data_IF_189157567451
#
_entry.id   IF_189157567451
#
_cell.length_a   1.000
_cell.length_b   1.000
_cell.length_c   1.000
_cell.angle_alpha   90.00
_cell.angle_beta   90.00
_cell.angle_gamma   90.00
#
_symmetry.space_group_name_H-M   'P 1'
#
loop_
_entity.id
_entity.type
_entity.pdbx_description
1 polymer ?
#
# COMPACT_ATOMS: atom_id res chain seq x y z
N UNK A 1 15.61 -1.03 -16.48
CA UNK A 1 14.32 0.40 -16.82
C UNK A 1 13.28 -0.79 -16.07
N UNK A 2 11.91 -0.05 -15.55
CA UNK A 2 10.62 -0.51 -14.86
C UNK A 2 9.99 0.31 -14.52
N UNK A 3 8.86 -0.16 -14.00
CA UNK A 3 7.54 0.76 -12.69
C UNK A 3 8.00 0.52 -11.95
N UNK A 4 7.45 1.89 -11.08
CA UNK A 4 7.30 1.96 -9.52
C UNK A 4 6.06 2.43 -9.36
N UNK A 5 5.10 1.69 -9.42
CA UNK A 5 3.51 2.03 -8.69
C UNK A 5 3.66 1.92 -7.74
N UNK A 6 2.77 3.86 -6.94
CA UNK A 6 3.06 4.04 -6.08
C UNK A 6 1.08 4.43 -5.48
N UNK A 7 0.91 3.47 -4.34
CA UNK A 7 -0.94 3.72 -3.90
C UNK A 7 -1.47 2.99 -4.58
N UNK A 8 -1.23 1.40 -4.79
CA UNK A 8 -2.17 0.45 -6.01
C UNK A 8 -1.90 -0.76 -4.63
N UNK A 9 -3.07 -1.51 -5.34
CA UNK A 9 -3.32 -2.70 -4.90
C UNK A 9 -2.35 -4.27 -5.49
N UNK A 10 -2.16 -5.07 -4.44
CA UNK A 10 -1.44 -6.78 -5.77
C UNK A 10 -2.51 -6.54 -6.42
N UNK A 11 -3.70 -6.73 -6.70
CA UNK A 11 -4.39 -7.32 -7.89
C UNK A 11 -4.15 -5.69 -9.17
N UNK A 12 -3.81 -4.76 -8.31
CA UNK A 12 -2.81 -3.70 -9.91
C UNK A 12 -1.78 -4.27 -10.07
N UNK A 13 -1.02 -4.57 -9.12
CA UNK A 13 -0.15 -4.96 -9.41
C UNK A 13 0.65 -5.76 -10.58
N UNK A 14 -0.48 -7.28 -10.34
CA UNK A 14 -0.68 -8.10 -11.44
C UNK A 14 -1.07 -7.64 -13.17
N UNK A 15 -2.52 -6.71 -12.65
CA UNK A 15 -2.56 -5.79 -13.92
C UNK A 15 -1.36 -5.39 -14.67
N UNK A 16 -0.42 -4.69 -13.46
CA UNK A 16 0.51 -4.03 -14.21
C UNK A 16 1.17 -5.00 -14.99
N UNK A 17 2.07 -6.05 -14.67
CA UNK A 17 2.87 -7.16 -14.52
C UNK A 17 2.52 -7.25 -16.22
N UNK A 18 1.06 -7.95 -15.91
CA UNK A 18 0.12 -8.47 -17.57
C UNK A 18 0.75 -7.26 -18.97
N UNK A 19 0.39 -5.92 -18.10
CA UNK A 19 1.10 -5.15 -19.14
C UNK A 19 2.60 -5.11 -19.81
N UNK A 20 3.54 -4.87 -18.52
CA UNK A 20 4.50 -4.82 -18.91
C UNK A 20 5.08 -5.65 -19.25
N UNK A 21 4.85 -7.03 -19.15
CA UNK A 21 5.63 -8.17 -19.37
C UNK A 21 6.61 -8.43 -18.54
N UNK A 22 7.69 -9.62 -19.06
CA UNK A 22 8.90 -9.88 -17.57
C UNK A 22 9.83 -9.17 -17.60
N UNK A 23 9.75 -8.05 -18.97
CA UNK A 23 11.60 -7.61 -19.01
C UNK A 23 11.65 -6.81 -18.20
N UNK A 24 11.09 -5.35 -18.17
CA UNK A 24 11.34 -4.42 -17.08
C UNK A 24 10.56 -5.20 -15.57
N UNK A 25 11.55 -4.05 -14.76
CA UNK A 25 11.50 -4.37 -13.18
C UNK A 25 9.82 -3.62 -13.06
N UNK A 26 9.44 -4.36 -11.90
CA UNK A 26 8.18 -3.90 -11.36
C UNK A 26 8.49 -3.67 -9.47
N UNK A 27 8.61 -2.25 -9.40
CA UNK A 27 8.92 -2.70 -7.61
C UNK A 27 7.52 -1.39 -7.16
N UNK A 28 6.08 -2.34 -7.06
CA UNK A 28 5.13 -0.98 -6.29
C UNK A 28 5.75 -0.90 -4.42
N UNK A 29 4.98 0.27 -4.49
CA UNK A 29 4.67 0.92 -2.68
C UNK A 29 3.76 0.03 -2.53
N UNK A 30 4.54 -0.25 -1.06
CA UNK A 30 3.17 -0.72 -0.46
C UNK A 30 3.26 0.36 1.00
N UNK A 31 2.22 0.62 1.40
CA UNK A 31 2.00 1.55 2.78
C UNK A 31 2.18 0.71 3.51
N UNK A 32 2.35 0.51 5.02
CA UNK A 32 2.24 0.05 6.15
C UNK A 32 2.02 0.65 7.62
N UNK A 33 1.31 0.44 8.07
CA UNK A 33 0.89 0.63 9.99
C UNK A 33 1.24 -0.13 10.55
N UNK A 34 2.64 -0.32 11.37
CA UNK A 34 2.61 -1.26 12.67
C UNK A 34 1.92 -0.29 13.76
N UNK A 35 0.54 -1.39 14.43
CA UNK A 35 -0.24 -0.98 15.38
C UNK A 35 -0.74 -2.74 15.95
N UNK A 36 -1.84 -2.34 16.99
CA UNK A 36 -2.76 -3.47 17.58
C UNK A 36 -3.70 -3.32 17.24
N UNK A 37 -4.42 -2.08 16.80
CA UNK A 37 -5.49 -1.92 16.67
C UNK A 37 -5.88 -1.25 15.54
N UNK A 38 -7.01 -1.61 14.80
CA UNK A 38 -8.29 -1.01 13.79
C UNK A 38 -7.96 0.37 13.83
N UNK A 39 -8.81 1.04 15.01
CA UNK A 39 -8.67 2.41 15.05
C UNK A 39 -7.46 3.41 15.09
N UNK A 40 -6.54 2.68 15.69
CA UNK A 40 -4.73 3.42 15.41
C UNK A 40 -4.50 3.31 13.74
N UNK A 41 -4.63 1.96 13.25
CA UNK A 41 -4.20 2.09 11.49
C UNK A 41 -5.55 3.66 10.94
N UNK A 42 -6.45 3.68 11.53
CA UNK A 42 -7.96 4.43 10.88
C UNK A 42 -7.20 6.05 11.41
N UNK A 43 -6.46 6.41 12.13
CA UNK A 43 -6.09 7.11 12.89
C UNK A 43 -4.86 7.97 12.08
N UNK A 44 -4.16 6.70 11.34
CA UNK A 44 -2.22 7.33 10.95
C UNK A 44 -2.82 7.76 9.95
N UNK A 45 -3.36 6.64 8.98
CA UNK A 45 -3.29 6.48 7.67
C UNK A 45 -4.67 6.99 6.98
N UNK A 46 -6.08 7.40 7.17
CA UNK A 46 -6.89 7.82 7.29
C UNK A 46 -6.70 9.45 6.33
N UNK A 47 -5.74 10.27 6.71
CA UNK A 47 -6.37 11.82 6.62
C UNK A 47 -5.08 11.31 5.36
N UNK A 48 -3.68 10.77 5.25
CA UNK A 48 -3.04 10.37 4.12
C UNK A 48 -3.87 9.97 3.04
N UNK A 49 -4.71 8.54 3.33
CA UNK A 49 -5.17 8.20 1.96
C UNK A 49 -6.29 9.34 1.61
N UNK A 50 -6.82 10.35 2.59
CA UNK A 50 -7.69 10.99 1.55
C UNK A 50 -6.62 12.36 0.53
N UNK A 51 -5.53 12.63 1.65
CA UNK A 51 -4.91 13.46 0.68
C UNK A 51 -4.35 12.99 -0.64
N UNK A 52 -4.16 11.71 -0.65
CA UNK A 52 -3.79 11.48 -2.07
C UNK A 52 -5.27 11.38 -2.91
N UNK A 53 -6.06 10.55 -2.49
CA UNK A 53 -7.02 10.30 -3.03
C UNK A 53 -8.18 11.73 -3.24
N UNK A 54 -8.18 12.97 -2.83
CA UNK A 54 -8.45 14.10 -3.34
C UNK A 54 -7.55 14.31 -4.84
N UNK A 55 -6.68 13.57 -5.51
CA UNK A 55 -5.99 13.98 -6.57
C UNK A 55 -7.13 12.96 -7.91
N UNK A 56 -7.03 13.94 -8.79
CA UNK A 56 -7.82 12.83 -9.53
C UNK A 56 -7.53 11.72 -10.23
N UNK A 57 -5.47 11.70 -10.55
CA UNK A 57 -5.21 10.55 -11.24
C UNK A 57 -5.24 9.36 -9.80
N UNK A 58 -5.17 9.65 -8.59
CA UNK A 58 -5.33 8.50 -7.77
C UNK A 58 -6.61 7.78 -8.03
N UNK A 59 -8.05 8.78 -7.57
CA UNK A 59 -8.84 8.56 -7.68
C UNK A 59 -10.11 8.18 -8.55
N UNK A 60 -9.43 8.24 -9.91
CA UNK A 60 -9.47 7.70 -10.93
C UNK A 60 -8.98 5.84 -11.16
N UNK A 61 -7.85 6.06 -10.92
CA UNK A 61 -7.07 4.66 -10.92
C UNK A 61 -8.04 3.80 -9.47
N UNK A 62 -8.32 4.49 -8.51
CA UNK A 62 -9.33 3.42 -7.55
C UNK A 62 -10.89 2.76 -8.70
N UNK A 63 -10.95 3.67 -9.09
CA UNK A 63 -12.16 3.52 -10.06
C UNK A 63 -12.13 2.61 -10.64
N UNK A 64 -11.11 2.78 -11.78
CA UNK A 64 -10.47 1.65 -12.53
C UNK A 64 -10.42 0.00 -12.39
N UNK A 65 -10.10 0.09 -10.77
CA UNK A 65 -9.82 -0.90 -9.66
C UNK A 65 -10.73 -1.94 -9.48
N UNK A 66 -12.05 -1.11 -9.86
CA UNK A 66 -13.07 -1.38 -8.87
C UNK A 66 -13.56 -1.47 -7.93
N UNK A 67 -13.27 -0.09 -7.35
CA UNK A 67 -13.67 0.74 -6.37
C UNK A 67 -14.59 1.72 -6.90
N UNK A 68 -15.45 1.73 -5.65
CA UNK A 68 -16.30 2.56 -5.99
C UNK A 68 -16.47 4.26 -5.43
N UNK A 69 -17.23 5.31 -6.25
CA UNK A 69 -17.11 6.60 -5.56
C UNK A 69 -17.35 6.66 -4.18
N UNK A 70 -17.87 6.40 -3.58
CA UNK A 70 -17.84 6.09 -1.78
C UNK A 70 -17.05 5.66 -1.08
N UNK A 71 -16.08 4.46 -1.89
CA UNK A 71 -14.74 3.95 -1.33
C UNK A 71 -13.95 5.06 -1.42
N UNK A 72 -13.94 5.42 -2.27
CA UNK A 72 -12.93 6.72 -2.75
C UNK A 72 -12.87 7.83 -1.85
N UNK A 73 -14.41 8.54 -1.89
CA UNK A 73 -14.51 9.85 -0.46
C UNK A 73 -14.62 9.63 0.39
N UNK A 74 -14.74 8.01 0.93
CA UNK A 74 -14.93 7.97 2.48
C UNK A 74 -13.93 7.39 3.20
N UNK A 75 -12.92 7.06 2.44
CA UNK A 75 -11.85 5.96 2.62
C UNK A 75 -12.38 5.21 3.14
N UNK A 76 -13.57 4.16 2.47
CA UNK A 76 -14.08 2.86 3.46
C UNK A 76 -13.38 1.90 3.58
N UNK A 77 -13.86 0.75 4.56
CA UNK A 77 -12.62 -0.06 5.38
C UNK A 77 -12.21 -0.87 4.13
N UNK A 78 -12.90 -1.60 3.25
CA UNK A 78 -12.47 -2.18 2.09
C UNK A 78 -11.78 -1.05 1.45
N UNK A 79 -11.41 -0.23 1.13
CA UNK A 79 -10.38 0.66 0.21
C UNK A 79 -8.73 0.79 0.93
N UNK A 80 -9.36 0.91 2.61
CA UNK A 80 -8.12 1.01 3.85
C UNK A 80 -7.61 -0.21 3.58
N UNK A 81 -7.92 -1.12 3.75
CA UNK A 81 -7.60 -2.67 3.98
C UNK A 81 -6.68 -3.24 2.29
N UNK A 82 -7.18 -2.77 1.49
CA UNK A 82 -6.62 -2.80 0.05
C UNK A 82 -5.29 -1.86 -0.26
N UNK A 83 -5.40 -0.78 0.24
CA UNK A 83 -4.42 -0.14 0.01
C UNK A 83 -3.08 0.03 1.13
N UNK A 84 -3.38 0.02 2.63
CA UNK A 84 -2.39 -0.23 3.56
C UNK A 84 -2.68 -1.06 4.27
N UNK A 85 -1.47 -2.25 4.41
CA UNK A 85 -1.47 -2.90 5.46
C UNK A 85 -1.40 -2.62 6.97
N UNK A 86 -1.50 -3.22 7.37
CA UNK A 86 -1.78 -2.60 9.17
C UNK A 86 -1.51 -4.00 9.78
N UNK A 87 -0.64 -3.72 11.48
CA UNK A 87 -1.13 -4.90 11.92
C UNK A 87 0.59 -5.02 12.63
N UNK A 88 0.89 -6.36 12.67
CA UNK A 88 2.43 -6.79 12.98
C UNK A 88 3.50 -7.15 11.97
N UNK A 89 4.46 -7.74 11.79
CA UNK A 89 5.38 -7.57 10.87
C UNK A 89 4.58 -8.97 10.11
N UNK A 90 3.89 -9.74 10.56
CA UNK A 90 3.35 -10.82 9.46
C UNK A 90 2.63 -10.15 8.98
N UNK A 91 1.86 -9.22 9.44
CA UNK A 91 0.62 -8.71 7.98
C UNK A 91 1.37 -7.96 7.16
N UNK A 92 1.95 -7.63 7.97
CA UNK A 92 3.29 -6.81 6.67
C UNK A 92 3.81 -7.63 5.67
N UNK A 93 4.42 -9.03 6.04
CA UNK A 93 5.32 -9.98 5.47
C UNK A 93 4.48 -11.00 4.38
N UNK A 94 3.11 -11.15 4.83
CA UNK A 94 2.00 -11.70 4.14
C UNK A 94 1.74 -10.66 2.85
N UNK A 95 1.72 -9.76 2.91
CA UNK A 95 0.92 -8.09 2.10
C UNK A 95 2.22 -8.15 1.23
N UNK A 96 3.35 -8.17 1.68
CA UNK A 96 4.73 -7.99 0.36
C UNK A 96 4.76 -9.48 -0.17
N UNK A 97 4.25 -10.53 0.16
CA UNK A 97 4.14 -11.71 -0.69
C UNK A 97 2.74 -11.27 -1.45
N UNK A 98 1.90 -11.00 -1.22
CA UNK A 98 0.84 -10.85 -2.28
C UNK A 98 1.42 -10.10 -3.62
N UNK A 99 1.99 -9.08 -3.14
CA UNK A 99 2.66 -8.53 -3.96
C UNK A 99 3.69 -9.40 -4.84
N UNK A 100 4.71 -9.87 -4.22
CA UNK A 100 4.86 -10.92 -5.18
C UNK A 100 4.59 -11.86 -6.08
N UNK A 101 3.31 -12.52 -5.15
CA UNK A 101 2.65 -13.44 -6.12
C UNK A 101 1.64 -12.68 -7.05
N UNK A 102 1.72 -11.41 -6.95
CA UNK A 102 1.41 -11.01 -8.02
C UNK A 102 2.50 -10.29 -9.22
N UNK A 103 3.56 -10.79 -9.02
CA UNK A 103 5.16 -10.23 -9.84
C UNK A 103 5.45 -9.71 -9.82
N UNK A 104 5.14 -8.75 -8.75
CA UNK A 104 6.40 -7.67 -8.26
C UNK A 104 7.90 -8.64 -8.05
N UNK A 105 9.09 -7.71 -8.66
CA UNK A 105 10.26 -8.15 -8.54
C UNK A 105 10.92 -7.15 -7.14
N UNK A 106 10.61 -6.43 -6.62
CA UNK A 106 10.62 -5.65 -5.36
C UNK A 106 9.67 -5.01 -4.36
N UNK A 107 9.31 -4.84 -3.53
CA UNK A 107 8.21 -4.21 -2.96
C UNK A 107 9.02 -3.24 -1.75
N UNK A 108 8.41 -1.46 -2.30
CA UNK A 108 9.34 -1.15 -1.35
C UNK A 108 8.16 -0.66 -0.21
N UNK A 109 8.77 -1.10 1.28
CA UNK A 109 7.88 -0.54 2.38
C UNK A 109 7.82 0.78 2.48
N UNK A 110 6.65 1.47 2.69
CA UNK A 110 6.82 2.55 3.19
C UNK A 110 6.15 2.58 4.59
N UNK A 111 6.21 3.07 5.80
CA UNK A 111 6.08 2.88 7.51
C UNK A 111 5.67 3.81 7.42
N UNK A 112 4.14 3.96 7.51
CA UNK A 112 3.66 5.37 8.12
C UNK A 112 3.02 4.99 9.41
N UNK A 113 3.63 6.78 10.22
CA UNK A 113 3.13 6.72 11.39
C UNK A 113 2.07 7.80 11.61
N UNK A 114 1.72 7.89 12.60
CA UNK A 114 1.25 9.41 13.30
C UNK A 114 1.28 10.45 13.12
N UNK A 115 3.12 10.71 13.32
CA UNK A 115 3.90 11.79 13.38
C UNK A 115 4.91 11.83 11.70
N UNK A 116 4.26 12.20 10.49
CA UNK A 116 4.65 12.48 8.76
C UNK A 116 5.92 12.39 8.55
N UNK A 117 6.18 13.41 9.59
CA UNK A 117 7.75 13.76 9.62
C UNK A 117 9.10 13.06 10.70
N UNK A 118 8.37 11.93 11.31
CA UNK A 118 8.64 11.03 12.45
C UNK A 118 10.13 10.18 11.13
N UNK A 119 11.24 9.93 11.70
CA UNK A 119 11.99 9.16 11.10
C UNK A 119 11.63 7.69 11.59
N UNK A 120 11.40 6.49 11.20
CA UNK A 120 10.62 5.36 11.89
C UNK A 120 11.79 3.87 11.56
N UNK A 121 12.37 4.64 12.29
CA UNK A 121 13.55 3.87 12.48
C UNK A 121 13.68 2.46 13.16
N UNK A 122 12.73 2.36 14.55
CA UNK A 122 12.35 1.09 14.84
C UNK A 122 11.23 0.26 14.23
N UNK A 123 10.44 0.55 13.51
CA UNK A 123 9.90 0.06 13.14
C UNK A 123 10.08 -0.75 11.72
N UNK A 124 11.51 -0.12 11.01
CA UNK A 124 12.19 -0.61 10.19
C UNK A 124 13.07 -1.33 10.76
N UNK A 125 13.86 -1.31 11.66
CA UNK A 125 14.36 -2.77 12.54
C UNK A 125 13.76 -3.82 12.63
N UNK A 126 12.60 -3.42 13.31
CA UNK A 126 11.30 -4.58 13.24
C UNK A 126 11.21 -5.38 11.83
N UNK A 127 10.55 -4.50 11.18
CA UNK A 127 10.35 -5.30 9.39
C UNK A 127 10.96 -5.39 9.19
N UNK A 128 12.82 -5.65 8.93
CA UNK A 128 13.87 -6.02 8.95
C UNK A 128 14.41 -7.25 9.15
N UNK A 129 13.98 -7.32 10.64
CA UNK A 129 13.92 -8.65 11.22
C UNK A 129 13.64 -9.68 10.96
N UNK A 130 11.99 -9.14 10.16
CA UNK A 130 11.67 -10.45 9.94
C UNK A 130 11.46 -11.05 8.47
N UNK A 131 12.28 -10.45 7.75
CA UNK A 131 12.42 -10.85 6.38
C UNK A 131 13.70 -12.22 6.36
#
# INVERSE_FOLDING_TARGET
RGAHPYLVTPEHTAYARSVVGQGPLLLPEQGVILCDTYDEARRIGTDTLRAYLSMPNYANNMLRCGFSEDDVTQVTDRLFDALIAWGDEEAVMRRVAEHHAAGADHVCVQVLTDDPRAFPREQWRRIAAAI
#
